data_IF_528719782476
#
_entry.id   IF_528719782476
#
_cell.length_a   1.000
_cell.length_b   1.000
_cell.length_c   1.000
_cell.angle_alpha   90.00
_cell.angle_beta   90.00
_cell.angle_gamma   90.00
#
_symmetry.space_group_name_H-M   'P 1'
#
loop_
_entity.id
_entity.type
_entity.pdbx_description
1 polymer ?
#
# COMPACT_ATOMS: atom_id res chain seq x y z
N UNK A 1 83.50 -4.26 -27.23
CA UNK A 1 84.30 -4.06 -25.94
C UNK A 1 82.87 -2.89 -25.68
N UNK A 2 81.81 -3.68 -25.22
CA UNK A 2 81.37 -2.77 -24.18
C UNK A 2 81.49 -2.68 -23.17
N UNK A 3 82.49 -1.55 -22.50
CA UNK A 3 82.79 -1.66 -21.67
C UNK A 3 81.76 -0.75 -20.77
N UNK A 4 81.02 -1.78 -19.85
CA UNK A 4 79.61 -1.27 -18.94
C UNK A 4 80.48 -0.88 -17.64
N UNK A 5 80.39 0.26 -17.10
CA UNK A 5 81.26 0.59 -16.31
C UNK A 5 79.88 -0.09 -14.97
N UNK A 6 80.70 -0.69 -14.06
CA UNK A 6 79.85 -1.47 -12.81
C UNK A 6 79.46 -0.69 -11.70
N UNK A 7 78.93 0.77 -12.13
CA UNK A 7 78.32 2.01 -11.20
C UNK A 7 76.87 1.15 -11.27
N UNK A 8 76.34 1.24 -12.54
CA UNK A 8 74.71 1.17 -12.92
C UNK A 8 74.06 -0.40 -11.86
N UNK A 9 74.83 -1.33 -12.58
CA UNK A 9 74.72 -2.74 -12.23
C UNK A 9 74.48 -2.78 -9.96
N UNK A 10 75.24 -1.77 -9.63
CA UNK A 10 75.54 -1.78 -7.86
C UNK A 10 74.15 -0.81 -7.92
N UNK A 11 73.91 -0.08 -8.57
CA UNK A 11 72.24 0.61 -7.52
C UNK A 11 71.31 0.23 -8.17
N UNK A 12 70.89 -0.41 -9.35
CA UNK A 12 69.64 -1.41 -9.88
C UNK A 12 69.55 -2.91 -8.56
N UNK A 13 70.79 -3.45 -8.46
CA UNK A 13 70.72 -4.50 -7.47
C UNK A 13 69.93 -3.95 -5.96
N UNK A 14 71.01 -2.88 -5.94
CA UNK A 14 70.44 -2.36 -4.35
C UNK A 14 68.89 -1.95 -4.30
N UNK A 15 68.42 -1.35 -5.45
CA UNK A 15 67.09 -0.71 -5.53
C UNK A 15 66.16 -2.11 -5.37
N UNK A 16 66.95 -3.28 -6.04
CA UNK A 16 65.96 -4.30 -5.79
C UNK A 16 65.87 -5.54 -4.65
N UNK A 17 66.98 -5.02 -3.81
CA UNK A 17 67.20 -5.65 -2.63
C UNK A 17 66.45 -4.81 -1.47
N UNK A 18 66.41 -3.82 -1.17
CA UNK A 18 65.73 -2.49 -0.96
C UNK A 18 64.20 -2.40 -0.76
N UNK A 19 63.64 -3.01 -2.23
CA UNK A 19 62.17 -3.17 -2.54
C UNK A 19 61.65 -4.82 -2.16
N UNK A 20 62.16 -5.63 -2.35
CA UNK A 20 62.24 -6.83 -1.25
C UNK A 20 62.59 -6.88 -0.36
N UNK A 21 63.13 -6.31 0.53
CA UNK A 21 62.91 -6.10 1.76
C UNK A 21 61.71 -5.27 2.52
N UNK A 22 61.16 -4.00 1.53
CA UNK A 22 60.21 -3.36 1.93
C UNK A 22 59.22 -4.33 1.73
N UNK A 23 59.05 -5.01 1.18
CA UNK A 23 58.13 -5.89 0.59
C UNK A 23 57.45 -7.40 1.70
N UNK A 24 59.05 -7.38 2.38
CA UNK A 24 59.05 -8.60 3.59
C UNK A 24 58.39 -7.96 4.93
N UNK A 25 59.60 -6.52 5.19
CA UNK A 25 57.95 -5.92 6.59
C UNK A 25 57.29 -5.29 6.11
N UNK A 26 56.44 -5.38 5.14
CA UNK A 26 54.97 -4.78 4.53
C UNK A 26 54.14 -6.36 5.31
N UNK A 27 54.50 -7.39 4.80
CA UNK A 27 53.44 -8.92 5.22
C UNK A 27 53.64 -9.17 6.16
N UNK A 28 54.92 -8.44 7.56
CA UNK A 28 55.36 -8.91 8.63
C UNK A 28 54.03 -8.36 9.49
N UNK A 29 53.70 -6.78 9.06
CA UNK A 29 52.86 -5.94 9.37
C UNK A 29 51.60 -6.70 9.02
N UNK A 30 51.36 -7.25 7.77
CA UNK A 30 49.62 -7.54 7.51
C UNK A 30 49.49 -8.63 7.50
N UNK A 31 49.64 -9.36 8.54
CA UNK A 31 49.20 -10.69 9.23
C UNK A 31 48.36 -10.70 8.50
N UNK A 32 46.83 -10.20 7.80
CA UNK A 32 45.62 -10.47 7.76
C UNK A 32 45.42 -10.16 6.44
N UNK A 33 46.55 -9.95 5.50
CA UNK A 33 46.57 -9.44 3.90
C UNK A 33 45.52 -8.75 3.62
N UNK A 34 45.04 -7.48 4.09
CA UNK A 34 44.96 -6.42 3.79
C UNK A 34 45.26 -5.90 2.94
N UNK A 35 45.95 -5.59 2.67
CA UNK A 35 47.08 -5.04 1.51
C UNK A 35 47.06 -3.31 1.83
N UNK A 36 46.99 -2.85 3.17
CA UNK A 36 47.33 -1.71 4.09
C UNK A 36 47.74 -2.07 5.40
N UNK A 37 48.46 -1.35 5.71
CA UNK A 37 48.55 -1.36 7.02
C UNK A 37 48.29 -0.01 8.12
N UNK A 38 47.71 0.04 9.06
CA UNK A 38 47.52 0.90 10.13
C UNK A 38 48.19 1.05 10.94
N UNK A 39 48.71 2.24 11.83
CA UNK A 39 49.42 2.84 13.17
C UNK A 39 49.72 1.76 14.25
N UNK A 40 48.25 1.04 14.49
CA UNK A 40 48.46 -0.21 14.49
C UNK A 40 49.43 -1.60 14.80
N UNK A 41 48.73 -1.54 13.45
CA UNK A 41 49.97 -2.46 12.84
C UNK A 41 51.43 -2.29 12.37
N UNK A 42 51.91 -1.30 12.58
CA UNK A 42 53.59 -0.80 12.82
C UNK A 42 54.56 -1.53 13.67
N UNK A 43 53.09 -1.05 14.64
CA UNK A 43 53.76 -1.15 16.38
C UNK A 43 54.20 -2.97 16.42
N UNK A 44 54.07 -4.30 15.34
CA UNK A 44 54.47 -5.05 15.71
C UNK A 44 56.05 -5.38 14.95
N UNK A 45 56.51 -4.48 14.25
CA UNK A 45 57.82 -4.41 13.65
C UNK A 45 58.55 -4.12 14.46
N UNK A 46 58.01 -3.08 15.75
CA UNK A 46 59.02 -2.53 17.32
C UNK A 46 59.49 -4.10 17.55
N UNK A 47 59.30 -5.31 17.78
CA UNK A 47 59.49 -6.50 18.12
C UNK A 47 60.85 -7.28 17.30
N UNK A 48 60.45 -6.25 15.72
CA UNK A 48 61.98 -7.35 14.64
C UNK A 48 62.74 -5.89 14.60
N UNK A 49 62.34 -4.66 14.79
CA UNK A 49 63.33 -3.87 14.15
C UNK A 49 63.79 -3.31 15.77
N UNK A 50 63.81 -3.27 16.78
CA UNK A 50 64.33 -2.53 17.95
C UNK A 50 63.58 -0.84 17.73
N UNK A 51 62.39 -0.43 17.47
CA UNK A 51 62.96 0.73 17.60
C UNK A 51 61.29 1.13 18.43
N UNK A 52 61.28 2.45 19.15
CA UNK A 52 60.37 2.97 19.68
C UNK A 52 59.05 3.42 19.16
N UNK A 53 58.02 2.93 19.70
CA UNK A 53 56.63 3.19 18.95
C UNK A 53 56.72 4.77 18.78
N UNK A 54 57.18 5.74 19.21
CA UNK A 54 56.99 7.20 18.94
C UNK A 54 57.97 7.27 18.01
N UNK A 55 58.62 6.34 17.54
CA UNK A 55 59.59 6.61 15.90
C UNK A 55 58.87 6.19 14.90
N UNK A 56 58.05 4.58 15.12
CA UNK A 56 57.61 4.10 14.38
C UNK A 56 56.07 4.81 13.61
N UNK A 57 56.14 5.85 14.72
CA UNK A 57 54.63 6.47 14.20
C UNK A 57 54.67 7.90 13.53
N UNK A 58 55.93 8.54 13.69
CA UNK A 58 56.77 9.42 12.94
C UNK A 58 57.47 8.66 11.43
N UNK A 59 57.94 7.77 10.95
CA UNK A 59 57.67 7.26 10.04
C UNK A 59 56.35 6.50 10.04
N UNK A 60 55.49 6.20 10.25
CA UNK A 60 54.47 6.36 9.35
C UNK A 60 53.70 7.22 8.55
N UNK A 61 53.37 8.52 10.29
CA UNK A 61 53.33 9.89 9.13
C UNK A 61 53.92 10.06 7.88
N UNK A 62 55.49 10.17 7.89
CA UNK A 62 55.93 10.46 6.79
C UNK A 62 55.88 9.91 5.61
N UNK A 63 55.19 8.14 5.72
CA UNK A 63 55.27 7.46 4.95
C UNK A 63 53.63 7.42 4.32
N UNK A 64 52.45 7.88 5.24
CA UNK A 64 51.00 8.36 4.70
C UNK A 64 51.08 9.98 3.94
N UNK A 65 51.01 10.33 2.88
CA UNK A 65 51.64 10.96 2.05
C UNK A 65 50.04 11.51 1.72
N UNK A 66 48.91 10.79 1.67
CA UNK A 66 47.67 11.13 1.37
C UNK A 66 47.14 11.58 3.24
N UNK A 67 47.54 11.05 4.24
CA UNK A 67 46.75 11.12 5.41
C UNK A 67 45.73 10.73 5.71
N UNK A 68 45.48 9.81 5.13
CA UNK A 68 43.97 8.52 5.32
C UNK A 68 43.98 8.32 6.39
N UNK A 69 45.15 7.53 6.99
CA UNK A 69 45.83 6.54 8.04
C UNK A 69 45.73 5.20 7.84
N UNK A 70 46.10 4.85 6.53
CA UNK A 70 46.74 3.54 5.78
C UNK A 70 47.61 3.92 4.97
N UNK A 71 48.52 2.98 5.10
CA UNK A 71 49.97 3.29 4.63
C UNK A 71 49.57 1.57 3.05
N UNK A 72 49.52 2.42 2.05
CA UNK A 72 49.43 1.18 1.53
C UNK A 72 50.53 0.65 0.62
N UNK A 73 50.86 -0.70 0.23
CA UNK A 73 52.01 -1.51 -0.17
C UNK A 73 53.40 -0.50 -1.22
N UNK A 74 52.34 0.38 -2.01
CA UNK A 74 53.13 1.21 -3.40
C UNK A 74 53.59 2.27 -2.01
N UNK A 75 52.92 3.09 -1.09
CA UNK A 75 53.67 4.09 -0.08
C UNK A 75 54.38 3.64 0.19
N UNK A 76 54.64 2.65 1.09
CA UNK A 76 55.35 1.80 2.20
C UNK A 76 56.62 1.59 0.84
N UNK A 77 56.26 0.93 0.03
CA UNK A 77 57.70 0.44 -1.03
C UNK A 77 58.34 1.66 -1.66
N UNK A 78 57.94 2.45 -2.00
CA UNK A 78 58.18 3.82 -2.61
C UNK A 78 58.57 4.75 -1.50
N UNK A 79 58.23 4.80 -0.09
CA UNK A 79 59.04 5.65 0.75
C UNK A 79 60.24 5.00 1.41
N UNK A 80 60.03 4.00 1.59
CA UNK A 80 61.07 2.97 2.14
C UNK A 80 62.41 3.31 1.19
N UNK A 81 62.32 3.53 -0.24
CA UNK A 81 63.39 3.76 -1.40
C UNK A 81 63.86 4.91 -0.70
N UNK A 82 62.87 5.80 -0.69
CA UNK A 82 63.55 7.31 -0.42
C UNK A 82 64.58 7.62 0.92
N UNK A 83 63.86 6.82 1.76
CA UNK A 83 64.36 7.09 3.39
C UNK A 83 65.99 6.45 3.77
N UNK A 84 65.72 5.52 2.78
CA UNK A 84 67.29 4.74 2.77
C UNK A 84 68.64 5.62 1.71
N UNK A 85 67.77 6.02 0.31
CA UNK A 85 68.38 6.75 -0.48
C UNK A 85 69.19 8.50 -0.02
N UNK A 86 68.42 8.87 0.97
CA UNK A 86 68.97 9.94 1.00
C UNK A 86 70.09 10.07 2.29
N UNK A 87 70.68 8.62 2.89
CA UNK A 87 71.63 8.84 3.87
C UNK A 87 73.28 8.87 2.95
N UNK A 88 72.97 8.57 1.65
CA UNK A 88 74.30 7.95 0.74
C UNK A 88 74.53 9.28 -0.23
N UNK A 89 73.90 10.74 -0.69
CA UNK A 89 73.80 11.77 -1.26
C UNK A 89 74.28 13.03 -0.77
N UNK A 90 75.20 13.19 -0.09
CA UNK A 90 75.45 14.77 0.77
C UNK A 90 77.19 14.89 0.78
N UNK A 91 77.57 15.43 -0.40
CA UNK A 91 79.20 15.63 -0.28
C UNK A 91 80.11 16.05 -1.88
N UNK A 92 79.60 17.13 -2.21
CA UNK A 92 80.46 17.32 -2.95
C UNK A 92 79.99 18.96 -3.73
N UNK A 93 79.91 19.70 -3.36
CA UNK A 93 80.15 21.19 -3.55
C UNK A 93 81.18 21.73 -3.89
N UNK A 94 82.16 21.41 -5.34
CA UNK A 94 83.06 21.62 -6.01
C UNK A 94 82.69 23.33 -6.24
N UNK A 95 83.61 23.99 -5.52
CA UNK A 95 84.06 25.92 -5.97
C UNK A 95 84.33 25.69 -7.59
N UNK A 96 83.84 26.63 -8.05
CA UNK A 96 84.06 27.15 -9.67
C UNK A 96 84.07 28.52 -9.15
N UNK A 97 85.45 29.17 -9.17
CA UNK A 97 85.62 30.61 -9.57
C UNK A 97 85.12 31.50 -10.63
N UNK A 98 84.32 32.20 -10.83
CA UNK A 98 84.21 32.91 -11.80
C UNK A 98 84.98 34.49 -11.48
N UNK A 99 85.66 34.06 -12.65
CA UNK A 99 86.88 35.43 -13.24
C UNK A 99 85.63 36.92 -12.69
N UNK A 100 86.36 37.89 -11.83
CA UNK A 100 85.73 39.23 -12.13
C UNK A 100 85.97 39.68 -13.36
N UNK A 101 85.20 39.81 -14.41
CA UNK A 101 85.16 41.07 -15.33
C UNK A 101 84.00 41.59 -15.25
N UNK A 102 85.06 43.32 -15.20
CA UNK A 102 84.30 44.33 -15.23
C UNK A 102 83.17 44.99 -15.54
N UNK A 103 81.83 44.52 -15.11
CA UNK A 103 80.88 45.47 -15.44
C UNK A 103 80.39 46.67 -15.44
N UNK A 104 81.52 47.59 -16.49
CA UNK A 104 81.52 49.37 -16.34
C UNK A 104 81.32 49.69 -18.24
N UNK A 105 80.90 49.30 -18.99
CA UNK A 105 80.89 49.92 -20.11
C UNK A 105 79.15 49.63 -20.74
N UNK A 106 78.37 50.70 -19.73
CA UNK A 106 76.94 51.36 -20.04
C UNK A 106 76.50 51.40 -21.32
N UNK A 107 77.43 51.81 -22.04
CA UNK A 107 77.38 52.17 -23.67
C UNK A 107 77.45 51.21 -24.23
N UNK A 108 78.28 50.11 -24.23
CA UNK A 108 77.80 48.79 -24.96
C UNK A 108 76.90 48.12 -24.69
N UNK A 109 76.41 48.38 -23.32
CA UNK A 109 75.06 47.10 -23.10
C UNK A 109 74.09 48.10 -24.04
N UNK A 110 74.18 49.44 -23.84
CA UNK A 110 73.25 50.20 -24.52
C UNK A 110 72.90 49.85 -26.14
N UNK A 111 74.35 49.60 -26.68
CA UNK A 111 74.19 49.70 -28.08
C UNK A 111 73.67 48.17 -28.33
N UNK A 112 73.87 47.33 -27.90
CA UNK A 112 73.24 45.37 -27.92
C UNK A 112 72.16 45.59 -27.69
N UNK A 113 71.61 46.67 -26.75
CA UNK A 113 69.80 46.48 -26.35
C UNK A 113 69.57 47.62 -27.68
N UNK A 114 70.33 48.42 -28.00
CA UNK A 114 69.40 48.93 -29.49
C UNK A 114 69.92 48.07 -30.79
N UNK A 115 70.32 46.90 -30.66
CA UNK A 115 71.00 46.14 -31.54
C UNK A 115 69.43 45.29 -31.25
N UNK A 116 69.19 44.70 -30.55
CA UNK A 116 68.31 43.94 -30.08
C UNK A 116 67.16 43.92 -30.47
N UNK A 117 66.79 45.58 -29.97
CA UNK A 117 65.49 46.35 -30.38
C UNK A 117 65.50 46.79 -31.89
N UNK A 118 66.28 47.04 -32.64
CA UNK A 118 66.31 47.05 -34.08
C UNK A 118 65.92 45.80 -34.50
N UNK A 119 66.38 44.55 -34.07
CA UNK A 119 66.09 43.23 -34.55
C UNK A 119 64.71 42.68 -34.04
N UNK A 120 64.06 43.52 -33.07
CA UNK A 120 63.19 43.12 -32.49
C UNK A 120 63.11 41.61 -31.33
N UNK A 121 64.00 41.49 -31.01
CA UNK A 121 64.79 40.44 -30.44
C UNK A 121 64.94 40.84 -28.77
N UNK A 122 64.18 41.88 -28.40
CA UNK A 122 64.14 42.60 -26.92
C UNK A 122 63.07 41.63 -25.99
N UNK A 123 63.74 41.24 -24.76
CA UNK A 123 62.80 40.05 -23.94
C UNK A 123 62.31 39.08 -24.93
N UNK A 124 63.29 38.36 -25.48
CA UNK A 124 62.28 37.00 -26.20
C UNK A 124 63.47 35.62 -25.53
N UNK A 125 64.13 36.43 -25.48
CA UNK A 125 65.53 34.73 -25.16
C UNK A 125 65.54 34.89 -23.52
N UNK A 126 66.00 34.01 -22.37
CA UNK A 126 65.96 33.96 -21.61
C UNK A 126 67.34 34.22 -21.11
N UNK A 127 68.50 34.18 -21.84
CA UNK A 127 69.72 33.96 -21.17
C UNK A 127 70.24 34.91 -22.25
N UNK A 128 69.88 36.76 -21.72
CA UNK A 128 70.36 37.96 -22.72
C UNK A 128 71.97 37.68 -22.41
N UNK A 129 72.28 37.26 -20.97
CA UNK A 129 74.03 37.81 -20.91
C UNK A 129 74.51 36.82 -21.87
N UNK A 130 74.56 35.76 -22.06
CA UNK A 130 75.07 34.56 -22.94
C UNK A 130 75.45 35.12 -24.23
N UNK A 131 73.89 35.58 -24.70
CA UNK A 131 73.95 36.36 -26.48
C UNK A 131 74.75 37.80 -26.41
N UNK A 132 74.55 38.71 -25.68
CA UNK A 132 75.51 39.81 -24.96
C UNK A 132 76.81 39.60 -25.28
N UNK A 133 77.65 38.56 -24.07
CA UNK A 133 78.99 38.09 -24.14
C UNK A 133 79.38 37.52 -25.68
N UNK A 134 78.67 37.08 -26.38
CA UNK A 134 79.23 36.25 -27.58
C UNK A 134 78.96 37.45 -28.38
N UNK A 135 78.28 38.36 -28.70
CA UNK A 135 77.93 39.90 -29.61
C UNK A 135 79.32 40.77 -29.34
N UNK A 136 79.22 40.99 -27.61
CA UNK A 136 80.71 41.64 -27.46
C UNK A 136 81.68 41.11 -28.16
N UNK A 137 82.32 39.90 -28.29
CA UNK A 137 83.51 39.09 -28.69
C UNK A 137 83.36 38.95 -30.13
N UNK A 138 82.12 38.99 -31.32
CA UNK A 138 82.34 39.36 -32.43
C UNK A 138 82.57 40.06 -32.72
N UNK A 139 81.64 41.42 -32.13
CA UNK A 139 82.56 42.67 -32.45
C UNK A 139 83.86 43.28 -32.52
N UNK A 140 84.60 42.42 -31.21
CA UNK A 140 86.43 42.73 -31.25
C UNK A 140 87.01 41.92 -31.97
N UNK A 141 86.65 40.63 -32.82
CA UNK A 141 86.95 39.54 -33.19
C UNK A 141 86.56 39.41 -34.66
N UNK A 142 85.71 39.92 -35.28
CA UNK A 142 85.24 39.16 -36.68
C UNK A 142 83.64 40.35 -36.81
N UNK A 143 83.82 41.20 -37.70
CA UNK A 143 82.58 42.12 -37.95
C UNK A 143 81.97 41.70 -39.40
N UNK A 144 82.59 40.49 -39.98
CA UNK A 144 81.73 39.79 -41.02
C UNK A 144 80.60 38.95 -40.00
N UNK A 145 81.20 37.83 -39.54
CA UNK A 145 80.65 37.35 -38.14
C UNK A 145 79.40 37.40 -37.48
N UNK A 146 79.68 39.12 -37.22
CA UNK A 146 78.97 39.36 -35.81
C UNK A 146 77.31 39.80 -37.31
N UNK A 147 77.66 40.52 -38.22
CA UNK A 147 76.30 40.73 -39.15
C UNK A 147 75.65 39.23 -39.71
N UNK A 148 76.25 37.89 -39.94
CA UNK A 148 75.14 36.83 -40.20
C UNK A 148 74.71 36.81 -38.90
N UNK A 149 75.43 36.64 -37.50
CA UNK A 149 74.86 36.06 -36.02
C UNK A 149 73.43 37.37 -35.58
N UNK A 150 73.90 38.54 -36.50
CA UNK A 150 72.40 39.57 -36.59
C UNK A 150 71.35 39.58 -37.03
N UNK A 151 71.73 38.96 -38.55
CA UNK A 151 70.75 38.35 -39.68
C UNK A 151 69.84 36.81 -39.08
N UNK A 152 71.23 36.27 -38.38
CA UNK A 152 70.40 34.55 -37.21
C UNK A 152 69.63 35.32 -36.61
N UNK A 153 69.89 36.01 -35.84
CA UNK A 153 69.17 36.41 -34.15
C UNK A 153 67.84 37.18 -35.05
N UNK A 154 67.70 37.87 -36.36
CA UNK A 154 66.22 38.53 -36.94
C UNK A 154 65.62 37.28 -37.47
N UNK A 155 66.03 36.39 -37.65
CA UNK A 155 65.49 35.46 -38.41
C UNK A 155 64.86 34.32 -37.50
N UNK A 156 65.44 33.98 -36.52
CA UNK A 156 64.70 33.51 -35.19
C UNK A 156 64.14 34.22 -34.49
N UNK A 157 63.97 35.52 -34.19
CA UNK A 157 63.06 36.15 -33.70
C UNK A 157 61.92 36.45 -34.24
N UNK A 158 61.99 36.45 -35.67
CA UNK A 158 60.51 36.57 -36.80
C UNK A 158 59.89 34.93 -36.42
N UNK A 159 60.94 34.19 -36.29
CA UNK A 159 60.14 32.45 -36.31
C UNK A 159 59.82 32.58 -35.09
N UNK A 160 60.18 32.88 -34.14
CA UNK A 160 59.67 32.80 -32.39
C UNK A 160 58.11 33.62 -32.82
N UNK A 161 58.22 35.17 -33.01
CA UNK A 161 56.91 35.85 -33.46
C UNK A 161 55.67 35.09 -34.03
N UNK A 162 55.99 34.79 -35.01
CA UNK A 162 55.33 34.41 -35.74
C UNK A 162 54.60 32.66 -35.21
N UNK A 163 55.53 31.80 -34.39
CA UNK A 163 54.80 30.67 -33.50
C UNK A 163 54.17 30.98 -32.61
N UNK A 164 54.33 32.13 -32.08
CA UNK A 164 53.71 33.19 -30.60
C UNK A 164 52.21 33.03 -31.38
N UNK A 165 52.50 33.86 -32.89
CA UNK A 165 51.02 34.23 -33.00
C UNK A 165 50.08 33.42 -33.81
N UNK A 166 50.76 31.99 -34.30
CA UNK A 166 49.85 31.22 -34.64
C UNK A 166 49.66 30.09 -33.36
N UNK A 167 50.38 30.60 -32.57
CA UNK A 167 49.92 29.70 -31.08
C UNK A 167 48.58 30.49 -30.68
N UNK A 168 48.66 31.55 -30.64
CA UNK A 168 47.41 32.74 -30.06
C UNK A 168 46.48 32.59 -30.74
N UNK A 169 46.41 32.44 -32.21
CA UNK A 169 45.60 32.33 -33.44
C UNK A 169 44.82 30.82 -32.93
N UNK A 170 45.49 30.07 -32.70
CA UNK A 170 45.02 28.32 -32.66
C UNK A 170 44.09 28.46 -31.02
N UNK A 171 44.80 29.10 -30.13
CA UNK A 171 44.30 29.01 -29.09
C UNK A 171 43.04 29.80 -28.91
N UNK A 172 43.25 30.99 -29.61
CA UNK A 172 41.72 31.50 -29.99
C UNK A 172 41.06 30.91 -31.18
N UNK A 173 41.11 30.28 -31.69
CA UNK A 173 39.87 29.58 -32.54
C UNK A 173 39.23 28.30 -31.42
N UNK A 174 40.22 27.48 -30.61
CA UNK A 174 40.14 26.60 -29.63
C UNK A 174 39.14 26.42 -28.98
N UNK A 175 39.48 28.01 -27.91
CA UNK A 175 38.60 28.75 -27.24
C UNK A 175 37.06 29.30 -27.54
N UNK A 176 37.05 29.92 -29.19
CA UNK A 176 35.64 30.03 -29.70
C UNK A 176 35.42 28.68 -30.34
N UNK A 177 35.92 27.39 -30.54
CA UNK A 177 34.92 26.14 -30.60
C UNK A 177 34.20 25.58 -29.27
N UNK A 178 35.27 25.67 -28.34
CA UNK A 178 34.85 25.30 -27.18
C UNK A 178 33.52 25.93 -26.66
N UNK A 179 33.74 27.78 -26.85
CA UNK A 179 32.62 28.84 -26.28
C UNK A 179 31.03 27.93 -26.94
N UNK A 180 31.18 28.17 -28.41
CA UNK A 180 30.49 27.03 -29.16
C UNK A 180 29.46 26.36 -28.99
N UNK A 181 30.37 25.11 -28.39
CA UNK A 181 29.88 23.68 -28.12
C UNK A 181 29.32 23.60 -27.17
N UNK A 182 29.80 24.38 -25.89
CA UNK A 182 29.26 24.57 -24.32
C UNK A 182 27.74 25.52 -24.62
N UNK A 183 28.20 26.26 -25.60
CA UNK A 183 26.33 26.93 -26.45
C UNK A 183 25.44 25.81 -26.63
N UNK A 184 25.68 25.02 -27.56
CA UNK A 184 25.10 24.18 -27.81
C UNK A 184 24.57 23.29 -27.29
N UNK A 185 25.78 22.55 -26.49
CA UNK A 185 25.61 21.65 -25.22
C UNK A 185 24.57 22.42 -24.02
N UNK A 186 24.23 23.72 -24.14
CA UNK A 186 23.40 24.51 -23.42
C UNK A 186 21.90 24.06 -23.38
N UNK A 187 21.91 24.63 -25.04
CA UNK A 187 20.60 24.61 -25.60
C UNK A 187 20.08 23.07 -25.46
N UNK A 188 20.57 22.22 -26.06
CA UNK A 188 20.04 20.83 -25.91
C UNK A 188 19.79 20.48 -24.11
N UNK A 189 20.67 20.79 -23.54
CA UNK A 189 20.24 20.63 -22.30
C UNK A 189 18.71 21.55 -21.57
N UNK A 190 18.81 22.41 -22.19
CA UNK A 190 17.51 23.52 -21.67
C UNK A 190 16.18 22.64 -22.60
N UNK A 191 16.55 22.37 -23.87
CA UNK A 191 15.20 21.52 -24.89
C UNK A 191 15.42 20.21 -24.23
N UNK A 192 15.91 19.26 -23.42
CA UNK A 192 15.41 18.28 -22.89
C UNK A 192 15.00 18.53 -21.55
N UNK A 193 14.96 19.16 -20.95
CA UNK A 193 14.44 19.46 -19.73
C UNK A 193 13.08 20.68 -20.00
N UNK A 194 12.79 21.27 -21.12
CA UNK A 194 11.36 21.62 -21.69
C UNK A 194 10.78 20.48 -22.00
N UNK A 195 11.18 19.73 -22.75
CA UNK A 195 10.45 18.33 -23.23
C UNK A 195 10.19 17.32 -21.92
N UNK A 196 10.77 17.21 -21.09
CA UNK A 196 10.84 16.78 -20.03
C UNK A 196 9.76 17.05 -19.14
N UNK A 197 9.34 18.30 -19.05
CA UNK A 197 8.31 19.30 -18.59
C UNK A 197 7.39 18.99 -19.24
N UNK A 198 7.23 19.62 -20.69
CA UNK A 198 6.27 18.99 -21.14
C UNK A 198 5.31 17.83 -21.29
N UNK A 199 6.11 16.58 -21.24
CA UNK A 199 5.64 15.37 -20.94
C UNK A 199 5.36 14.98 -19.95
N UNK A 200 5.97 15.51 -18.66
CA UNK A 200 5.04 14.92 -17.21
C UNK A 200 4.22 15.73 -16.99
N UNK A 201 4.00 17.19 -17.19
CA UNK A 201 2.72 17.93 -17.60
C UNK A 201 1.60 17.46 -17.97
N UNK A 202 1.92 16.51 -19.28
CA UNK A 202 1.03 15.78 -20.32
C UNK A 202 0.45 14.68 -19.32
N UNK A 203 1.31 13.70 -19.59
CA UNK A 203 0.97 12.80 -18.19
C UNK A 203 0.22 12.75 -17.11
N UNK A 204 0.45 13.73 -16.30
CA UNK A 204 -0.42 14.59 -15.47
C UNK A 204 -1.55 14.86 -15.55
N UNK A 205 -2.05 15.89 -16.83
CA UNK A 205 -3.08 16.03 -17.03
C UNK A 205 -3.75 15.10 -17.88
N UNK A 206 -3.52 13.99 -18.51
CA UNK A 206 -4.17 12.46 -18.59
C UNK A 206 -4.39 11.82 -17.30
N UNK A 207 -3.74 11.38 -16.40
CA UNK A 207 -4.20 11.36 -15.25
C UNK A 207 -5.21 11.54 -14.33
N UNK A 208 -5.59 13.19 -14.26
CA UNK A 208 -6.38 13.72 -13.56
C UNK A 208 -7.71 13.41 -14.33
N UNK A 209 -7.35 13.18 -16.21
CA UNK A 209 -8.74 13.43 -16.71
C UNK A 209 -9.12 12.00 -16.04
N UNK A 210 -8.57 11.11 -16.53
CA UNK A 210 -8.76 9.39 -16.04
C UNK A 210 -9.35 9.46 -14.66
N UNK A 211 -8.88 10.28 -13.88
CA UNK A 211 -9.42 10.01 -11.60
C UNK A 211 -10.54 10.77 -12.20
N UNK A 212 -10.58 11.85 -12.57
CA UNK A 212 -11.94 12.58 -13.00
C UNK A 212 -13.38 12.02 -13.28
N UNK A 213 -12.90 11.07 -14.87
CA UNK A 213 -13.54 10.22 -15.31
C UNK A 213 -14.34 8.90 -14.23
N UNK A 214 -13.20 8.52 -13.94
CA UNK A 214 -13.26 6.89 -12.60
C UNK A 214 -14.39 7.37 -11.71
N UNK A 215 -14.27 9.16 -11.26
CA UNK A 215 -14.84 9.83 -10.39
C UNK A 215 -16.30 10.05 -10.19
N UNK A 216 -16.59 10.42 -11.09
CA UNK A 216 -17.52 10.50 -12.15
C UNK A 216 -18.29 9.54 -12.55
N UNK A 217 -17.93 8.37 -13.04
CA UNK A 217 -18.63 6.54 -13.30
C UNK A 217 -19.23 6.39 -11.31
N UNK A 218 -18.21 6.47 -10.60
CA UNK A 218 -18.55 5.81 -9.34
C UNK A 218 -19.76 6.35 -8.59
N UNK A 219 -19.68 7.85 -8.35
CA UNK A 219 -20.99 8.89 -8.42
C UNK A 219 -21.89 8.80 -9.14
N UNK A 220 -21.99 8.01 -10.44
CA UNK A 220 -23.07 7.89 -10.98
C UNK A 220 -23.75 6.67 -10.69
N UNK A 221 -22.76 5.14 -10.22
CA UNK A 221 -23.37 4.35 -9.41
C UNK A 221 -23.81 4.22 -8.58
N UNK A 222 -23.33 5.30 -7.33
CA UNK A 222 -23.53 5.78 -5.91
C UNK A 222 -25.04 5.88 -6.04
N UNK A 223 -25.16 6.96 -6.91
CA UNK A 223 -26.69 7.36 -7.33
C UNK A 223 -27.80 6.32 -7.56
N UNK A 224 -27.31 5.68 -8.34
CA UNK A 224 -28.23 4.53 -8.92
C UNK A 224 -28.53 3.60 -7.77
N UNK A 225 -27.14 3.35 -6.81
CA UNK A 225 -27.45 2.36 -5.58
C UNK A 225 -28.53 3.12 -4.71
N UNK A 226 -28.21 4.59 -4.54
CA UNK A 226 -29.08 5.36 -3.58
C UNK A 226 -30.15 5.44 -3.89
N UNK A 227 -30.95 5.09 -5.30
CA UNK A 227 -32.28 5.19 -5.87
C UNK A 227 -32.52 3.75 -5.60
N UNK A 228 -32.39 2.95 -5.75
CA UNK A 228 -32.35 1.57 -5.71
C UNK A 228 -32.79 1.08 -4.56
N UNK A 229 -32.11 1.76 -3.47
CA UNK A 229 -32.35 1.85 -2.00
C UNK A 229 -33.02 2.52 -1.37
N UNK A 230 -33.45 3.67 -1.90
CA UNK A 230 -34.41 4.23 -1.40
C UNK A 230 -36.25 3.56 -2.40
N UNK A 231 -36.03 3.17 -3.29
CA UNK A 231 -37.43 2.32 -3.57
C UNK A 231 -37.59 1.03 -2.80
N UNK A 232 -36.29 0.63 -2.15
CA UNK A 232 -36.54 -0.64 -1.62
C UNK A 232 -37.18 -0.45 -0.17
N UNK A 233 -36.93 0.65 0.14
CA UNK A 233 -36.99 1.54 1.65
C UNK A 233 -38.67 1.80 1.51
N UNK A 234 -38.94 2.16 0.26
CA UNK A 234 -40.49 2.59 0.50
C UNK A 234 -41.11 1.09 0.29
N UNK A 235 -40.70 0.54 -0.72
CA UNK A 235 -41.62 -0.95 -0.72
C UNK A 235 -41.49 -1.54 0.71
N UNK A 236 -40.45 -1.39 1.56
CA UNK A 236 -40.48 -2.16 2.56
C UNK A 236 -41.72 -1.58 3.70
N UNK A 237 -41.66 -0.39 3.50
CA UNK A 237 -42.53 0.53 4.35
C UNK A 237 -44.27 0.56 4.16
N UNK A 238 -43.95 0.55 2.46
CA UNK A 238 -45.45 -0.10 2.03
C UNK A 238 -45.66 -1.59 2.38
N UNK A 239 -45.19 -2.21 2.57
CA UNK A 239 -45.08 -3.87 3.11
C UNK A 239 -45.35 -3.80 4.65
N UNK A 240 -44.78 -3.62 5.53
CA UNK A 240 -44.86 -2.92 6.87
C UNK A 240 -46.28 -2.68 7.47
N UNK A 241 -46.97 -0.97 6.44
CA UNK A 241 -48.05 -0.71 6.65
C UNK A 241 -48.82 -1.71 5.96
N UNK A 242 -49.21 -2.62 5.31
CA UNK A 242 -49.92 -3.68 4.94
C UNK A 242 -49.93 -4.89 5.99
N UNK A 243 -48.79 -5.29 6.55
CA UNK A 243 -49.15 -6.13 7.42
C UNK A 243 -49.87 -5.26 8.52
N UNK A 244 -49.34 -4.30 8.90
CA UNK A 244 -50.26 -3.83 10.35
C UNK A 244 -51.92 -4.01 9.97
N UNK A 245 -51.82 -3.72 8.88
CA UNK A 245 -53.58 -3.44 8.46
C UNK A 245 -53.87 -4.75 8.59
N UNK A 246 -53.41 -5.95 7.92
CA UNK A 246 -54.09 -7.42 7.67
C UNK A 246 -53.79 -7.85 9.01
N UNK A 247 -52.87 -7.28 10.27
CA UNK A 247 -52.90 -7.95 11.58
C UNK A 247 -54.12 -7.20 12.33
N UNK A 248 -54.52 -6.02 12.19
CA UNK A 248 -55.55 -5.17 12.67
C UNK A 248 -57.09 -6.11 11.90
N UNK A 249 -57.01 -6.10 11.02
CA UNK A 249 -58.12 -6.56 10.57
C UNK A 249 -58.78 -8.31 10.95
N UNK A 250 -57.22 -9.10 10.77
CA UNK A 250 -57.25 -10.13 11.76
C UNK A 250 -57.67 -10.26 13.10
N UNK A 251 -57.06 -9.22 13.86
CA UNK A 251 -57.66 -8.95 14.68
C UNK A 251 -59.03 -8.72 15.32
N UNK A 252 -59.70 -8.08 14.65
CA UNK A 252 -61.21 -7.48 14.71
C UNK A 252 -62.02 -8.91 14.01
N UNK A 253 -61.71 -9.41 13.02
CA UNK A 253 -62.25 -10.79 12.53
C UNK A 253 -62.47 -12.22 13.53
N UNK A 254 -61.03 -12.25 14.09
CA UNK A 254 -61.27 -13.14 15.56
C UNK A 254 -62.23 -12.73 16.39
N UNK A 255 -62.06 -11.65 17.06
CA UNK A 255 -63.02 -11.09 17.81
C UNK A 255 -64.28 -11.03 17.72
N UNK A 256 -64.97 -10.87 16.38
CA UNK A 256 -66.43 -10.62 15.48
C UNK A 256 -66.79 -12.38 15.82
N UNK A 257 -65.85 -13.20 14.83
CA UNK A 257 -65.94 -14.56 14.77
C UNK A 257 -66.19 -15.18 16.47
N UNK A 258 -65.43 -14.70 17.60
CA UNK A 258 -65.41 -15.09 18.62
C UNK A 258 -67.09 -14.35 19.36
N UNK A 259 -67.25 -13.19 19.13
CA UNK A 259 -68.56 -12.88 19.46
C UNK A 259 -70.20 -13.76 18.77
N UNK A 260 -69.43 -14.27 17.98
CA UNK A 260 -71.12 -14.63 16.71
C UNK A 260 -70.74 -15.69 17.28
N UNK A 261 -69.36 -17.11 17.81
CA UNK A 261 -69.33 -18.10 18.59
C UNK A 261 -70.30 -18.12 20.32
N UNK A 262 -70.01 -16.62 21.05
CA UNK A 262 -70.71 -17.03 22.39
C UNK A 262 -72.57 -16.53 21.79
N UNK A 263 -72.83 -16.04 20.72
CA UNK A 263 -74.24 -15.73 20.18
C UNK A 263 -75.00 -17.30 20.00
N UNK A 264 -74.48 -17.73 18.99
CA UNK A 264 -74.67 -18.82 18.07
C UNK A 264 -74.52 -20.24 20.00
N UNK A 265 -73.87 -20.27 20.55
CA UNK A 265 -73.92 -20.56 21.58
C UNK A 265 -75.17 -20.38 22.55
N UNK A 266 -75.32 -19.46 22.74
CA UNK A 266 -76.71 -18.72 23.72
C UNK A 266 -77.66 -19.35 22.95
N UNK A 267 -77.61 -18.82 21.72
CA UNK A 267 -79.13 -19.61 20.83
C UNK A 267 -79.31 -21.12 20.50
N UNK A 268 -78.52 -21.91 20.59
CA UNK A 268 -78.43 -23.20 20.54
C UNK A 268 -78.99 -23.38 22.20
N UNK A 269 -78.32 -22.85 22.90
CA UNK A 269 -79.12 -23.67 24.34
C UNK A 269 -80.35 -23.08 24.94
N UNK A 270 -80.71 -21.69 23.97
CA UNK A 270 -82.46 -21.30 24.04
C UNK A 270 -83.14 -22.50 23.54
N UNK A 271 -82.82 -22.41 22.05
CA UNK A 271 -83.27 -23.37 21.51
C UNK A 271 -83.58 -25.41 22.02
N UNK A 272 -82.60 -25.16 23.08
CA UNK A 272 -82.43 -26.68 23.36
C UNK A 272 -83.48 -26.23 24.54
N UNK A 273 -83.20 -25.93 25.63
CA UNK A 273 -84.36 -24.87 26.44
C UNK A 273 -85.90 -25.64 25.91
N UNK A 274 -86.36 -24.46 24.92
CA UNK A 274 -87.57 -24.51 24.27
C UNK A 274 -88.12 -25.89 23.89
N UNK A 275 -86.60 -26.64 23.27
CA UNK A 275 -87.10 -27.69 22.64
C UNK A 275 -87.43 -29.10 24.16
N UNK A 276 -86.50 -28.70 24.77
CA UNK A 276 -86.98 -29.90 26.56
C UNK A 276 -88.42 -29.37 26.64
N UNK A 277 -88.48 -28.11 27.49
CA UNK A 277 -90.10 -27.34 27.53
C UNK A 277 -90.78 -28.04 26.30
N UNK A 278 -91.10 -27.43 25.15
CA UNK A 278 -92.17 -28.12 24.24
C UNK A 278 -92.08 -29.93 24.61
N UNK A 279 -90.94 -30.92 24.54
CA UNK A 279 -91.14 -32.19 24.67
C UNK A 279 -91.54 -32.55 25.44
N UNK A 280 -91.60 -31.44 27.17
CA UNK A 280 -92.00 -31.90 28.43
C UNK A 280 -93.88 -31.63 28.16
N UNK A 281 -94.54 -30.47 28.17
CA UNK A 281 -95.56 -30.37 27.29
C UNK A 281 -96.17 -31.18 26.44
N UNK A 282 -95.72 -31.68 25.18
CA UNK A 282 -96.52 -32.81 24.36
C UNK A 282 -96.17 -33.87 25.47
N UNK A 283 -95.65 -34.75 26.21
CA UNK A 283 -95.27 -35.53 27.42
C UNK A 283 -96.96 -35.28 28.45
N UNK A 284 -96.60 -34.10 29.12
CA UNK A 284 -98.14 -33.72 29.62
C UNK A 284 -99.75 -34.03 29.05
N UNK A 285 -99.33 -33.42 27.74
CA UNK A 285 -100.57 -33.69 26.78
C UNK A 285 -100.43 -34.85 26.57
N UNK A 286 -99.87 -35.73 26.22
CA UNK A 286 -100.08 -37.22 26.02
C UNK A 286 -100.09 -37.79 27.29
N UNK A 287 -99.69 -37.69 28.07
CA UNK A 287 -100.89 -37.98 29.52
C UNK A 287 -102.00 -37.50 29.87
N UNK A 288 -102.02 -36.52 29.54
CA UNK A 288 -103.64 -35.93 30.50
C UNK A 288 -104.64 -36.55 29.04
N UNK A 289 -104.13 -37.31 27.78
CA UNK A 289 -105.37 -37.62 27.29
C UNK A 289 -104.89 -39.19 26.98
N UNK A 290 -104.21 -39.44 27.36
CA UNK A 290 -104.27 -41.44 28.38
C UNK A 290 -105.13 -41.40 29.40
N UNK A 291 -104.96 -40.34 30.52
CA UNK A 291 -105.92 -40.46 31.66
C UNK A 291 -107.36 -39.87 31.08
N UNK A 292 -107.42 -38.96 30.15
CA UNK A 292 -109.29 -38.93 29.16
C UNK A 292 -109.24 -39.91 29.14
N UNK A 293 -108.67 -40.96 28.15
CA UNK A 293 -109.01 -42.02 27.41
C UNK A 293 -109.66 -42.64 28.67
N UNK A 294 -108.60 -43.17 30.04
CA UNK A 294 -108.25 -43.88 30.91
C UNK A 294 -110.13 -43.66 31.58
N UNK A 295 -110.24 -42.67 32.09
CA UNK A 295 -111.71 -42.32 32.35
C UNK A 295 -112.34 -42.54 31.81
N UNK A 296 -112.74 -41.86 30.49
CA UNK A 296 -113.67 -42.78 29.32
C UNK A 296 -114.03 -43.88 29.54
N UNK A 297 -113.38 -44.86 29.64
CA UNK A 297 -113.34 -46.10 29.68
C UNK A 297 -113.77 -46.74 30.80
N UNK A 298 -113.47 -46.42 32.17
CA UNK A 298 -113.36 -46.65 33.16
C UNK A 298 -115.27 -46.34 33.46
N UNK A 299 -115.57 -45.02 33.00
CA UNK A 299 -116.89 -44.35 33.11
C UNK A 299 -117.60 -45.25 32.15
N UNK A 300 -117.40 -45.65 31.19
CA UNK A 300 -118.37 -46.73 29.87
C UNK A 300 -118.28 -48.37 31.06
N UNK A 301 -117.06 -48.38 31.16
CA UNK A 301 -117.13 -49.74 32.37
C UNK A 301 -118.16 -49.88 33.37
N UNK A 302 -118.42 -48.92 34.21
CA UNK A 302 -119.22 -48.07 35.49
C UNK A 302 -120.57 -48.12 34.69
N UNK A 303 -121.12 -47.82 33.74
CA UNK A 303 -122.24 -47.37 33.08
C UNK A 303 -122.41 -48.65 32.41
N UNK A 304 -121.81 -49.78 31.85
CA UNK A 304 -121.81 -50.99 31.61
C UNK A 304 -122.25 -52.22 32.76
N UNK A 305 -121.82 -51.87 33.60
CA UNK A 305 -121.83 -52.57 35.12
C UNK A 305 -122.96 -52.12 35.69
N UNK A 306 -123.42 -50.58 35.69
CA UNK A 306 -124.87 -50.09 36.21
C UNK A 306 -126.10 -50.94 34.99
N UNK A 307 -125.81 -50.91 34.19
CA UNK A 307 -126.64 -51.56 32.94
C UNK A 307 -127.14 -52.86 33.30
N UNK A 308 -125.79 -53.51 33.52
CA UNK A 308 -126.25 -54.97 33.81
C UNK A 308 -126.50 -55.44 35.06
N UNK A 309 -126.40 -54.57 36.38
CA UNK A 309 -126.99 -54.70 37.68
C UNK A 309 -128.25 -54.21 37.69
N UNK A 310 -128.55 -53.20 37.06
CA UNK A 310 -130.48 -53.00 36.29
C UNK A 310 -130.57 -53.81 35.83
N UNK A 311 -130.11 -54.55 34.99
CA UNK A 311 -130.93 -55.59 34.03
C UNK A 311 -130.77 -57.04 35.03
N UNK A 312 -130.27 -56.95 35.49
CA UNK A 312 -130.27 -57.97 36.73
C UNK A 312 -131.27 -58.20 37.94
N UNK A 313 -131.58 -57.10 38.23
CA UNK A 313 -132.31 -56.52 39.38
C UNK A 313 -133.88 -56.26 38.72
N UNK A 314 -133.66 -55.61 37.10
CA UNK A 314 -134.93 -56.60 36.22
C UNK A 314 -135.54 -57.67 36.19
N UNK A 315 -134.62 -58.14 35.96
CA UNK A 315 -134.72 -59.70 35.84
C UNK A 315 -135.32 -60.44 37.17
N UNK A 316 -134.63 -59.96 38.78
CA UNK A 316 -134.90 -60.37 39.46
C UNK A 316 -136.68 -60.07 40.21
N UNK A 317 -136.72 -58.85 39.61
CA UNK A 317 -137.92 -57.70 39.84
C UNK A 317 -139.11 -58.63 38.77
N UNK A 318 -139.02 -59.38 37.77
CA UNK A 318 -139.87 -59.62 36.57
C UNK A 318 -140.11 -61.62 37.41
N UNK A 319 -138.87 -62.13 37.96
CA UNK A 319 -139.00 -63.28 38.60
C UNK A 319 -140.06 -63.13 39.99
N UNK A 320 -139.82 -62.14 40.61
CA UNK A 320 -140.44 -61.44 41.55
C UNK A 320 -142.34 -61.61 41.08
N UNK A 321 -142.47 -60.73 40.13
CA UNK A 321 -143.43 -60.59 39.12
C UNK A 321 -143.82 -61.78 39.10
N UNK A 322 -143.51 -62.38 38.19
CA UNK A 322 -144.25 -63.98 38.05
C UNK A 322 -144.20 -65.05 39.25
N UNK A 323 -143.43 -64.60 40.11
CA UNK A 323 -144.16 -65.58 41.30
C UNK A 323 -144.89 -65.02 41.62
N UNK A 324 -145.53 -64.01 41.60
CA UNK A 324 -146.86 -63.05 42.57
C UNK A 324 -148.21 -63.58 41.43
N UNK A 325 -147.38 -63.61 40.06
CA UNK A 325 -148.62 -64.09 39.03
C UNK A 325 -149.44 -65.42 38.85
N UNK A 326 -148.07 -66.90 39.35
CA UNK A 326 -148.56 -67.95 39.54
C UNK A 326 -148.75 -67.83 41.06
N UNK A 327 -148.80 -67.26 42.25
CA UNK A 327 -149.44 -67.23 42.91
C UNK A 327 -151.09 -66.77 43.03
N UNK A 328 -150.77 -65.66 42.35
CA UNK A 328 -152.41 -64.98 42.25
C UNK A 328 -153.39 -65.86 41.62
N UNK A 329 -152.33 -66.76 40.34
CA UNK A 329 -153.31 -67.51 39.67
C UNK A 329 -153.53 -69.00 40.26
N UNK A 330 -152.49 -69.24 41.12
CA UNK A 330 -153.00 -70.53 42.44
C UNK A 330 -153.98 -69.68 43.57
N UNK A 331 -154.09 -68.94 43.67
CA UNK A 331 -155.23 -67.96 44.63
C UNK A 331 -156.31 -68.10 44.14
N UNK A 332 -156.60 -67.63 42.31
CA UNK A 332 -157.83 -67.71 41.54
C UNK A 332 -158.38 -69.18 41.26
N UNK A 333 -157.41 -70.33 41.43
CA UNK A 333 -157.75 -72.08 41.44
C UNK A 333 -157.90 -72.28 42.50
N UNK A 334 -157.80 -72.17 43.44
CA UNK A 334 -158.27 -72.36 45.06
C UNK A 334 -159.39 -71.56 45.21
N UNK A 335 -159.83 -70.68 44.27
CA UNK A 335 -161.01 -69.78 44.62
C UNK A 335 -162.33 -70.17 43.22
N UNK A 336 -161.83 -70.86 42.45
CA UNK A 336 -162.80 -71.68 41.18
C UNK A 336 -163.24 -72.78 41.94
N UNK A 337 -162.49 -73.47 42.85
CA UNK A 337 -162.74 -75.11 43.68
C UNK A 337 -163.77 -74.97 44.97
N UNK A 338 -164.11 -73.61 45.32
CA UNK A 338 -164.50 -73.48 46.60
C UNK A 338 -165.95 -72.92 46.28
N UNK A 339 -166.72 -72.96 44.87
CA UNK A 339 -167.49 -72.53 44.21
C UNK A 339 -168.49 -73.38 43.80
N UNK A 340 -168.03 -74.85 43.61
CA UNK A 340 -168.64 -75.84 43.07
C UNK A 340 -169.09 -76.71 44.50
N UNK A 341 -169.93 -76.44 45.25
CA UNK A 341 -170.04 -77.80 45.93
C UNK A 341 -171.14 -76.80 47.29
N UNK A 342 -172.76 -77.11 47.01
CA UNK A 342 -173.51 -76.64 47.79
C UNK A 342 -173.60 -78.07 48.43
#
# INVERSE_FOLDING_TARGET
MTDIEPSEELTGNMQQLISAKAEELFNLCDTEQKGFIIKKDMQRLRDELGVEPEQLEDVFDSLDIDHNGYLTLEEFTSGFGMFLGDQIGDGSGNEQEMIEHNPNDKEEQQLFHDTLEALGAKDLYDDEETIMGLWMKLRENDPVLLRQFEQFIGKITQEIRRSKLDHRSIEAALQSKSSVHESEIKKLYDEMEQQIKAEKAKVLAQEKLKERELREQMDRELRLKEQQLSELTKKQSDLEMKLLRLNLNESETKNENERLQKEKAQLEEQLQELTKGLEESKNYISQLQNQTKKEKRDRAKQALNLTENIAIERENLVKQLDSLKTINKRLVDERDLSQGSK
#
